data_IF_237964419249
#
_entry.id   IF_237964419249
#
_cell.length_a   1.000
_cell.length_b   1.000
_cell.length_c   1.000
_cell.angle_alpha   90.00
_cell.angle_beta   90.00
_cell.angle_gamma   90.00
#
_symmetry.space_group_name_H-M   'P 1'
#
loop_
_entity.id
_entity.type
_entity.pdbx_description
1 polymer ?
#
# COMPACT_ATOMS: atom_id res chain seq x y z
N UNK A 1 15.87 25.06 -12.20
CA UNK A 1 15.18 24.91 -10.89
C UNK A 1 14.15 24.76 -11.57
N UNK A 2 14.35 23.20 -11.66
CA UNK A 2 13.16 22.24 -10.44
C UNK A 2 11.22 22.31 -10.96
N UNK A 3 11.30 21.66 -11.93
CA UNK A 3 9.25 21.52 -12.33
C UNK A 3 8.97 21.52 -10.67
N UNK A 4 7.70 21.63 -10.13
CA UNK A 4 7.24 20.70 -8.50
C UNK A 4 6.94 19.39 -9.10
N UNK A 5 7.61 18.93 -8.39
CA UNK A 5 7.07 17.15 -8.68
C UNK A 5 4.98 16.97 -8.22
N UNK A 6 4.34 16.73 -9.53
CA UNK A 6 3.37 16.71 -9.47
C UNK A 6 2.36 15.99 -8.85
N UNK A 7 3.34 14.86 -8.31
CA UNK A 7 2.96 14.39 -7.03
C UNK A 7 2.12 15.02 -5.84
N UNK A 8 3.43 16.00 -5.34
CA UNK A 8 3.72 17.01 -4.44
C UNK A 8 2.47 17.66 -4.71
N UNK A 9 1.78 18.62 -5.53
CA UNK A 9 1.23 19.64 -6.03
C UNK A 9 -0.07 18.47 -5.33
N UNK A 10 -0.37 17.37 -6.40
CA UNK A 10 -1.82 16.93 -6.29
C UNK A 10 -1.80 16.62 -4.47
N UNK A 11 -1.02 15.93 -3.92
CA UNK A 11 -0.91 16.25 -2.09
C UNK A 11 -1.18 17.41 -1.53
N UNK A 12 -0.50 18.50 -1.84
CA UNK A 12 -0.95 19.61 -1.04
C UNK A 12 -2.28 20.39 -1.59
N UNK A 13 -2.88 20.47 -2.76
CA UNK A 13 -3.92 20.40 -2.99
C UNK A 13 -5.18 19.94 -2.00
N UNK A 14 -5.08 18.57 -1.77
CA UNK A 14 -5.69 17.66 -0.68
C UNK A 14 -5.56 18.16 0.92
N UNK A 15 -4.62 18.72 0.89
CA UNK A 15 -4.18 18.74 2.05
C UNK A 15 -3.01 18.01 3.14
N UNK A 16 -2.46 16.86 2.11
CA UNK A 16 -1.95 15.93 2.41
C UNK A 16 -0.54 16.50 2.06
N UNK A 17 0.55 15.99 4.14
CA UNK A 17 1.90 15.98 3.90
C UNK A 17 2.37 14.88 2.71
N UNK A 18 3.49 14.96 2.40
CA UNK A 18 4.28 13.81 1.92
C UNK A 18 5.40 13.78 2.95
N UNK A 19 5.17 12.45 3.33
CA UNK A 19 6.13 11.79 4.23
C UNK A 19 7.94 11.42 3.62
N UNK A 20 8.96 11.66 4.35
CA UNK A 20 10.26 11.36 3.31
C UNK A 20 10.58 9.73 3.92
N UNK A 21 10.65 8.92 3.25
CA UNK A 21 11.06 7.12 4.20
C UNK A 21 12.42 7.44 3.05
N UNK A 22 13.73 7.15 3.60
CA UNK A 22 15.14 6.71 3.15
C UNK A 22 15.20 5.50 2.27
N UNK A 23 16.12 5.47 1.49
CA UNK A 23 15.88 4.22 0.36
C UNK A 23 16.21 3.20 0.97
N UNK A 24 15.76 1.56 0.65
CA UNK A 24 15.62 0.54 1.15
C UNK A 24 15.96 0.51 3.00
N UNK A 25 15.39 1.14 3.42
CA UNK A 25 14.61 0.95 4.72
C UNK A 25 13.07 0.18 5.11
N UNK A 26 12.86 -0.71 4.88
CA UNK A 26 11.58 -1.41 4.73
C UNK A 26 11.11 -1.56 6.05
N UNK A 27 12.08 -0.85 7.35
CA UNK A 27 11.73 -0.96 8.68
C UNK A 27 10.87 0.61 9.07
N UNK A 28 11.04 1.36 8.19
CA UNK A 28 10.38 2.81 8.34
C UNK A 28 8.86 2.21 7.76
N UNK A 29 8.91 1.87 6.77
CA UNK A 29 7.55 1.58 6.34
C UNK A 29 6.37 0.89 6.90
N UNK A 30 5.77 1.14 7.86
CA UNK A 30 4.45 0.53 8.30
C UNK A 30 3.91 -0.86 8.03
N UNK A 31 3.62 -0.53 6.37
CA UNK A 31 2.75 -0.97 6.11
C UNK A 31 3.76 -3.10 5.61
N UNK A 32 5.04 -2.58 5.68
CA UNK A 32 5.88 -3.85 5.31
C UNK A 32 5.35 -5.02 6.61
N UNK A 33 5.12 -4.72 7.62
CA UNK A 33 5.00 -5.73 8.93
C UNK A 33 3.41 -6.13 8.56
N UNK A 34 2.57 -5.67 7.78
CA UNK A 34 0.93 -6.31 7.61
C UNK A 34 1.42 -7.20 6.23
N UNK A 35 1.88 -7.04 5.59
CA UNK A 35 1.95 -7.79 4.23
C UNK A 35 2.13 -9.74 4.28
N UNK A 36 2.55 -9.80 5.22
CA UNK A 36 3.19 -11.25 5.75
C UNK A 36 1.62 -11.39 6.37
N UNK A 37 1.02 -10.95 6.55
CA UNK A 37 -0.75 -11.57 7.29
C UNK A 37 -1.29 -11.55 6.31
N UNK A 38 -1.62 -10.25 5.21
CA UNK A 38 -2.38 -9.98 3.94
C UNK A 38 -1.96 -11.20 3.13
N UNK A 39 -1.26 -11.53 2.51
CA UNK A 39 -0.80 -12.44 1.78
C UNK A 39 -1.34 -13.84 2.57
N UNK A 40 -0.64 -14.41 3.54
CA UNK A 40 -1.17 -15.56 4.18
C UNK A 40 -2.53 -15.96 4.50
N UNK A 41 -3.38 -15.02 4.61
CA UNK A 41 -5.12 -15.25 4.44
C UNK A 41 -5.41 -15.48 2.83
N UNK A 42 -4.46 -14.73 2.00
CA UNK A 42 -5.09 -14.23 0.51
C UNK A 42 -4.68 -15.60 -0.09
N UNK A 43 -3.40 -16.54 0.23
CA UNK A 43 -2.85 -17.65 -0.21
C UNK A 43 -4.00 -18.90 0.21
N UNK A 44 -4.28 -18.39 1.13
CA UNK A 44 -5.16 -20.05 1.47
C UNK A 44 -6.66 -19.79 1.71
N UNK A 45 -7.25 -18.69 0.76
CA UNK A 45 -8.29 -18.14 0.45
C UNK A 45 -8.60 -18.16 -0.97
N UNK A 46 -7.83 -17.65 -1.90
CA UNK A 46 -7.49 -18.09 -3.56
C UNK A 46 -8.49 -18.93 -4.24
N UNK A 47 -8.55 -20.31 -3.58
CA UNK A 47 -9.06 -21.37 -4.17
C UNK A 47 -11.30 -21.01 -3.62
N UNK A 48 -11.31 -20.19 -3.22
CA UNK A 48 -13.00 -20.23 -2.48
C UNK A 48 -12.99 -18.57 -3.37
N UNK A 49 -13.23 -18.39 -4.22
CA UNK A 49 -13.33 -17.13 -4.58
C UNK A 49 -12.79 -17.18 -6.10
N UNK A 50 -13.70 -16.74 -6.91
CA UNK A 50 -13.76 -16.55 -8.67
C UNK A 50 -13.01 -15.53 -9.17
N UNK A 51 -12.43 -14.85 -8.26
CA UNK A 51 -11.65 -13.69 -8.23
C UNK A 51 -10.28 -13.35 -7.50
N UNK A 52 -9.29 -12.98 -8.05
CA UNK A 52 -8.38 -12.81 -7.13
C UNK A 52 -8.66 -11.47 -6.50
N UNK A 53 -9.42 -11.11 -6.65
CA UNK A 53 -9.85 -9.24 -6.15
C UNK A 53 -10.69 -9.41 -4.67
N UNK A 54 -11.47 -10.41 -5.30
CA UNK A 54 -12.38 -10.77 -4.24
C UNK A 54 -11.91 -11.64 -2.66
N UNK A 55 -10.57 -12.50 -3.97
CA UNK A 55 -9.94 -12.96 -2.17
C UNK A 55 -9.18 -12.01 -1.73
N UNK A 56 -8.43 -10.89 -2.34
CA UNK A 56 -7.93 -9.46 -1.65
C UNK A 56 -9.01 -8.74 -0.49
N UNK A 57 -9.65 -9.09 -1.38
CA UNK A 57 -10.96 -7.84 -0.91
C UNK A 57 -11.89 -8.28 0.97
N UNK A 58 -11.54 -10.04 1.04
CA UNK A 58 -12.44 -10.78 1.94
C UNK A 58 -10.98 -10.59 3.11
N UNK A 59 -9.91 -9.97 2.94
CA UNK A 59 -9.22 -9.59 3.90
C UNK A 59 -9.75 -8.12 4.94
N UNK A 60 -10.16 -7.66 4.69
CA UNK A 60 -11.05 -6.03 4.31
C UNK A 60 -12.26 -6.09 5.30
N UNK A 61 -12.52 -7.10 5.01
CA UNK A 61 -14.15 -7.43 5.61
C UNK A 61 -13.59 -8.36 6.91
#
# INVERSE_FOLDING_TARGET
MTGVNKITELAKGVGAEILYLPPYFPDFNKIEHNWFAIENRIRKNIPLFTSFRHAVDSYFL
#
